data_IF_494645472557
#
_entry.id   IF_494645472557
#
_cell.length_a   1.000
_cell.length_b   1.000
_cell.length_c   1.000
_cell.angle_alpha   90.00
_cell.angle_beta   90.00
_cell.angle_gamma   90.00
#
_symmetry.space_group_name_H-M   'P 1'
#
loop_
_entity.id
_entity.type
_entity.pdbx_description
1 polymer ?
#
# COMPACT_ATOMS: atom_id res chain seq x y z
N UNK A 1 8.99 69.84 -20.04
CA UNK A 1 9.84 68.97 -19.51
C UNK A 1 10.58 68.21 -20.54
N UNK A 2 12.02 68.28 -20.78
CA UNK A 2 13.10 68.00 -21.43
C UNK A 2 12.99 66.77 -21.21
N UNK A 3 13.03 65.75 -22.81
CA UNK A 3 13.20 63.97 -22.92
C UNK A 3 14.35 63.89 -21.93
N UNK A 4 15.34 64.53 -21.34
CA UNK A 4 16.74 64.08 -20.66
C UNK A 4 16.47 64.61 -19.06
N UNK A 5 15.16 64.95 -18.71
CA UNK A 5 14.43 64.80 -17.79
C UNK A 5 13.84 63.95 -17.07
N UNK A 6 13.17 63.37 -18.36
CA UNK A 6 12.04 61.90 -18.39
C UNK A 6 12.85 60.57 -17.79
N UNK A 7 14.01 60.44 -18.67
CA UNK A 7 14.91 59.40 -18.65
C UNK A 7 15.96 59.44 -17.32
N UNK A 8 16.01 60.75 -16.75
CA UNK A 8 16.51 60.72 -15.31
C UNK A 8 15.72 60.30 -13.97
N UNK A 9 14.52 60.73 -14.69
CA UNK A 9 13.48 60.38 -13.14
C UNK A 9 12.93 58.81 -13.54
N UNK A 10 12.83 58.26 -14.51
CA UNK A 10 12.79 56.69 -14.82
C UNK A 10 13.73 56.20 -14.46
N UNK A 11 15.22 56.37 -14.48
CA UNK A 11 16.58 55.59 -14.46
C UNK A 11 15.94 55.63 -12.60
N UNK A 12 16.11 56.88 -12.02
CA UNK A 12 15.52 57.00 -10.44
C UNK A 12 14.65 55.78 -9.60
N UNK A 13 13.15 55.98 -10.86
CA UNK A 13 12.11 54.84 -9.89
C UNK A 13 12.75 53.25 -10.12
N UNK A 14 13.69 53.30 -11.33
CA UNK A 14 13.84 51.70 -11.42
C UNK A 14 15.02 51.37 -10.75
N UNK A 15 15.84 52.46 -10.30
CA UNK A 15 16.51 51.93 -9.12
C UNK A 15 15.86 51.99 -7.75
N UNK A 16 15.15 52.99 -7.65
CA UNK A 16 14.58 52.98 -6.26
C UNK A 16 13.42 51.44 -5.97
N UNK A 17 13.07 50.75 -7.08
CA UNK A 17 12.65 49.42 -7.14
C UNK A 17 13.67 48.30 -6.86
N UNK A 18 14.66 48.66 -7.40
CA UNK A 18 15.82 47.80 -7.18
C UNK A 18 16.40 47.43 -5.85
N UNK A 19 16.39 48.64 -5.29
CA UNK A 19 17.29 48.47 -4.18
C UNK A 19 16.13 48.30 -2.99
N UNK A 20 14.63 48.34 -3.28
CA UNK A 20 13.60 48.00 -2.42
C UNK A 20 13.83 46.48 -2.17
N UNK A 21 13.65 46.01 -3.84
CA UNK A 21 13.88 43.98 -3.59
C UNK A 21 15.04 43.67 -3.06
N UNK A 22 16.56 44.29 -3.02
CA UNK A 22 17.46 43.92 -2.36
C UNK A 22 17.44 43.70 -0.71
N UNK A 23 16.78 44.98 0.09
CA UNK A 23 16.65 45.24 1.42
C UNK A 23 15.81 43.99 2.19
N UNK A 24 14.92 43.41 1.74
CA UNK A 24 14.30 42.17 1.90
C UNK A 24 15.43 41.18 2.61
N UNK A 25 16.13 41.36 3.29
CA UNK A 25 16.33 40.34 3.88
C UNK A 25 15.34 39.32 4.80
N UNK A 26 14.50 38.62 4.10
CA UNK A 26 13.82 37.55 4.95
C UNK A 26 14.65 37.18 5.94
N UNK A 27 14.72 37.11 7.09
CA UNK A 27 15.19 36.66 8.03
C UNK A 27 13.90 35.53 8.18
N UNK A 28 14.19 34.28 7.63
CA UNK A 28 13.13 33.56 8.04
C UNK A 28 13.26 33.34 9.76
N UNK A 29 12.89 33.94 10.24
CA UNK A 29 12.66 33.65 12.10
C UNK A 29 12.39 32.20 12.05
N UNK A 30 13.60 31.72 12.20
CA UNK A 30 13.43 29.88 13.00
C UNK A 30 11.98 29.83 13.62
N UNK A 31 10.97 29.72 13.26
CA UNK A 31 9.61 29.06 13.86
C UNK A 31 9.95 27.97 14.72
N UNK A 32 11.04 28.02 15.48
CA UNK A 32 10.82 27.40 16.45
C UNK A 32 9.79 26.90 16.80
N UNK A 33 8.74 25.98 16.49
CA UNK A 33 7.66 25.47 16.88
C UNK A 33 8.00 24.70 18.67
N UNK A 34 7.66 25.56 19.00
CA UNK A 34 7.47 24.83 20.92
C UNK A 34 6.12 23.87 20.32
N UNK A 35 6.15 22.97 19.75
CA UNK A 35 5.52 22.04 18.99
C UNK A 35 5.58 20.70 20.15
N UNK A 36 5.19 20.15 20.99
CA UNK A 36 4.77 18.67 21.52
C UNK A 36 4.66 17.71 20.43
N UNK A 37 5.58 16.51 20.50
CA UNK A 37 6.02 16.05 19.20
C UNK A 37 4.23 14.67 20.22
N UNK A 38 3.76 14.07 18.98
CA UNK A 38 2.57 13.69 19.53
C UNK A 38 3.18 12.35 18.76
N UNK A 39 2.40 11.01 18.59
CA UNK A 39 2.36 9.83 18.42
C UNK A 39 1.12 10.00 16.75
N UNK A 40 1.96 9.46 15.47
CA UNK A 40 1.33 8.77 14.70
C UNK A 40 1.43 7.81 14.70
N UNK A 41 0.01 7.26 14.44
CA UNK A 41 -0.21 5.87 14.07
C UNK A 41 -0.61 5.65 13.01
N UNK A 42 -0.59 3.96 12.23
CA UNK A 42 -0.84 3.43 11.36
C UNK A 42 -1.28 2.41 11.40
N UNK A 43 -2.42 2.07 11.70
CA UNK A 43 -3.16 0.81 12.51
C UNK A 43 -4.42 0.08 11.38
N UNK A 44 -3.90 -1.25 10.95
CA UNK A 44 -4.80 -2.06 10.26
C UNK A 44 -4.57 -3.42 11.07
N UNK A 45 -5.74 -3.76 11.46
CA UNK A 45 -6.52 -4.98 11.60
C UNK A 45 -7.32 -5.44 10.22
N UNK A 46 -6.47 -6.67 9.78
CA UNK A 46 -6.68 -7.52 8.54
C UNK A 46 -7.08 -9.14 9.17
N UNK A 47 -8.37 -9.49 8.46
CA UNK A 47 -8.80 -10.29 8.56
C UNK A 47 -8.85 -11.28 7.80
N UNK A 48 -8.48 -11.24 6.35
CA UNK A 48 -7.94 -12.23 5.69
C UNK A 48 -6.95 -12.92 6.22
N UNK A 49 -7.28 -14.26 5.77
CA UNK A 49 -6.22 -15.21 6.19
C UNK A 49 -4.83 -15.23 5.95
N UNK A 50 -3.86 -15.37 6.26
CA UNK A 50 -2.33 -15.36 6.10
C UNK A 50 -1.98 -14.38 5.97
N UNK A 51 -2.95 -12.52 5.94
CA UNK A 51 -2.01 -11.72 5.91
C UNK A 51 -2.31 -11.06 7.63
N UNK A 52 -0.99 -10.61 7.40
CA UNK A 52 -1.09 -9.97 8.91
C UNK A 52 -1.48 -8.61 8.86
N UNK A 53 -2.27 -8.51 10.63
CA UNK A 53 -2.86 -7.40 11.57
C UNK A 53 -1.28 -6.76 11.82
N UNK A 54 -1.03 -5.20 11.15
CA UNK A 54 -0.11 -4.17 12.29
C UNK A 54 -0.04 -2.94 12.06
N UNK A 55 0.34 -2.55 13.48
CA UNK A 55 0.72 -1.02 13.62
C UNK A 55 1.77 -0.54 13.69
N UNK A 56 1.67 0.52 12.25
CA UNK A 56 2.93 1.92 12.59
C UNK A 56 2.84 2.72 13.35
N UNK A 57 3.88 2.88 14.11
CA UNK A 57 4.22 3.88 15.37
C UNK A 57 5.53 4.83 14.86
N UNK A 58 4.77 6.01 14.70
CA UNK A 58 6.12 7.17 14.66
C UNK A 58 5.38 8.43 15.15
N UNK A 59 6.84 9.27 15.15
CA UNK A 59 6.62 10.42 15.84
C UNK A 59 6.41 11.64 15.01
N UNK A 60 5.24 12.39 15.43
CA UNK A 60 5.79 13.56 14.22
C UNK A 60 6.94 14.50 14.29
N UNK A 61 7.06 15.07 13.81
CA UNK A 61 8.57 15.45 13.01
C UNK A 61 8.49 17.16 13.10
N UNK A 62 9.47 17.87 13.20
CA UNK A 62 9.31 19.62 12.53
C UNK A 62 9.98 19.31 11.31
N UNK A 63 9.71 20.03 10.45
CA UNK A 63 10.36 20.88 9.45
C UNK A 63 11.60 20.66 8.75
N UNK A 64 12.38 21.09 9.85
CA UNK A 64 13.80 20.71 9.75
C UNK A 64 14.73 20.11 10.44
N UNK A 65 13.77 18.68 10.82
CA UNK A 65 14.74 17.55 11.15
C UNK A 65 14.52 16.74 10.01
N UNK A 66 15.87 15.73 10.21
CA UNK A 66 16.05 14.79 8.70
C UNK A 66 14.97 13.64 8.75
N UNK A 67 14.24 13.32 7.87
CA UNK A 67 13.27 12.45 7.36
C UNK A 67 13.84 10.86 7.75
N UNK A 68 15.09 10.80 7.99
CA UNK A 68 15.58 9.31 7.72
C UNK A 68 16.98 9.45 8.53
N UNK A 69 17.28 8.30 8.85
CA UNK A 69 18.75 8.19 9.68
C UNK A 69 19.15 6.63 9.28
N UNK A 70 20.52 6.69 9.01
CA UNK A 70 21.25 5.83 8.86
C UNK A 70 21.58 5.05 9.17
N UNK A 71 20.96 3.66 9.15
CA UNK A 71 21.11 2.41 10.22
C UNK A 71 22.64 0.89 9.94
N UNK A 72 23.25 1.05 8.72
CA UNK A 72 23.53 0.23 8.36
C UNK A 72 24.32 0.22 6.48
N UNK A 73 24.52 -0.47 6.05
CA UNK A 73 24.89 -1.63 4.84
C UNK A 73 24.41 -2.42 4.99
N UNK A 74 23.88 -3.02 4.10
CA UNK A 74 23.50 -4.21 3.28
C UNK A 74 24.43 -4.51 2.20
N UNK A 75 25.00 -5.91 1.76
CA UNK A 75 25.50 -6.43 0.48
C UNK A 75 25.21 -7.06 0.15
N UNK A 76 24.74 -6.92 -0.87
CA UNK A 76 23.36 -8.00 -2.24
C UNK A 76 24.93 -8.60 -3.55
N UNK A 77 25.28 -9.81 -3.59
CA UNK A 77 26.19 -10.02 -4.73
C UNK A 77 24.95 -10.37 -5.93
N UNK A 78 25.22 -9.30 -7.16
CA UNK A 78 24.49 -9.88 -8.00
C UNK A 78 25.04 -10.60 -9.17
N UNK A 79 24.70 -11.87 -9.88
CA UNK A 79 25.32 -12.68 -11.14
C UNK A 79 24.81 -11.54 -12.09
N UNK A 80 25.55 -11.01 -12.70
CA UNK A 80 25.35 -10.82 -14.08
C UNK A 80 25.32 -11.83 -15.40
N UNK A 81 24.18 -12.09 -15.97
CA UNK A 81 24.00 -12.95 -16.94
C UNK A 81 24.31 -12.11 -18.18
N UNK A 82 25.79 -11.77 -18.97
CA UNK A 82 25.76 -11.44 -20.12
C UNK A 82 25.70 -12.79 -21.03
N UNK A 83 24.78 -12.52 -21.62
CA UNK A 83 23.98 -13.41 -23.23
C UNK A 83 25.23 -12.96 -23.98
N UNK A 84 26.11 -13.51 -23.77
CA UNK A 84 27.26 -13.34 -24.95
C UNK A 84 27.69 -15.18 -25.12
N UNK A 85 27.12 -15.50 -26.58
CA UNK A 85 27.90 -16.90 -26.63
C UNK A 85 28.95 -17.57 -26.60
N UNK A 86 29.62 -17.67 -25.57
CA UNK A 86 31.00 -18.27 -25.98
C UNK A 86 32.02 -18.39 -24.42
N UNK A 87 31.97 -17.68 -23.62
CA UNK A 87 32.63 -17.48 -22.34
C UNK A 87 32.07 -17.67 -20.96
N UNK A 88 32.23 -19.15 -20.45
CA UNK A 88 31.96 -19.46 -19.42
C UNK A 88 32.61 -18.61 -18.05
N UNK A 89 31.87 -17.47 -17.98
CA UNK A 89 32.54 -16.79 -16.96
C UNK A 89 31.57 -15.97 -16.06
N UNK A 90 30.95 -16.43 -15.21
CA UNK A 90 29.75 -15.62 -14.08
C UNK A 90 30.67 -14.79 -13.84
N UNK A 91 30.43 -13.63 -13.94
CA UNK A 91 31.04 -12.66 -13.20
C UNK A 91 30.22 -11.59 -12.24
N UNK A 92 30.23 -12.22 -10.87
CA UNK A 92 29.28 -11.34 -10.01
C UNK A 92 30.07 -9.82 -9.24
N UNK A 93 29.03 -9.38 -9.00
CA UNK A 93 29.65 -7.87 -8.24
C UNK A 93 29.19 -8.08 -7.01
N UNK A 94 29.81 -7.00 -5.98
CA UNK A 94 28.73 -6.67 -4.55
C UNK A 94 28.17 -5.41 -4.54
N UNK A 95 27.17 -5.74 -4.84
CA UNK A 95 26.25 -3.91 -5.02
C UNK A 95 26.40 -3.62 -3.06
N UNK A 96 26.91 -2.59 -2.59
CA UNK A 96 26.77 -2.18 -0.96
C UNK A 96 25.30 -0.94 -0.81
N UNK A 97 24.56 -1.76 -0.53
CA UNK A 97 23.15 -0.46 -0.64
C UNK A 97 23.15 0.21 1.37
N UNK A 98 23.23 1.36 1.18
CA UNK A 98 23.40 2.34 2.53
C UNK A 98 21.38 2.14 3.22
N UNK A 99 21.56 1.73 4.21
CA UNK A 99 19.99 1.44 4.68
C UNK A 99 19.37 1.91 5.62
N UNK A 100 18.52 3.12 5.50
CA UNK A 100 18.08 3.97 6.50
C UNK A 100 16.95 3.63 6.70
N UNK A 101 16.98 3.77 7.91
CA UNK A 101 14.68 4.10 7.92
C UNK A 101 14.14 5.35 8.84
N UNK A 102 13.04 5.70 8.95
CA UNK A 102 12.49 6.91 9.10
C UNK A 102 12.90 7.24 10.99
N UNK A 103 13.45 8.72 11.17
CA UNK A 103 14.20 8.80 11.96
C UNK A 103 12.86 8.75 13.02
N UNK A 104 11.83 9.35 12.66
CA UNK A 104 10.29 9.19 13.49
C UNK A 104 10.13 8.11 14.45
N UNK A 105 10.76 6.98 13.40
CA UNK A 105 10.10 5.45 14.16
C UNK A 105 10.07 5.67 15.38
N UNK A 106 8.97 4.95 16.18
CA UNK A 106 8.74 4.66 17.64
C UNK A 106 9.35 3.28 17.51
N UNK A 107 9.97 2.33 18.16
CA UNK A 107 10.40 1.20 18.29
C UNK A 107 10.18 0.40 19.91
N UNK A 108 9.60 1.23 21.19
CA UNK A 108 10.46 0.82 22.12
C UNK A 108 8.38 1.03 23.18
N UNK A 109 7.24 1.31 22.06
CA UNK A 109 6.56 1.45 22.64
C UNK A 109 5.58 -0.15 23.36
N UNK A 110 4.51 0.10 24.02
CA UNK A 110 3.66 -0.88 24.34
C UNK A 110 2.98 -1.09 23.69
N UNK A 111 2.44 -1.82 22.33
CA UNK A 111 1.34 -1.77 22.02
C UNK A 111 0.24 -3.27 22.52
N UNK A 112 -0.71 -3.03 22.63
CA UNK A 112 -2.20 -3.49 22.83
C UNK A 112 -3.28 -3.70 22.11
N UNK A 113 -3.21 -4.62 21.88
CA UNK A 113 -4.98 -4.69 20.83
C UNK A 113 -5.84 -5.87 21.75
N UNK A 114 -7.06 -5.36 22.30
CA UNK A 114 -7.52 -5.76 23.05
C UNK A 114 -9.09 -5.99 22.76
N UNK A 115 -9.93 -6.95 22.34
CA UNK A 115 -11.32 -7.57 22.10
C UNK A 115 -12.29 -7.36 23.35
N UNK A 116 -13.90 -6.94 22.65
CA UNK A 116 -14.85 -7.06 23.40
C UNK A 116 -15.29 -7.89 24.18
N UNK A 117 -14.32 -9.12 24.55
CA UNK A 117 -14.40 -10.81 25.23
C UNK A 117 -13.56 -10.39 26.53
N UNK A 118 -12.59 -9.59 26.29
CA UNK A 118 -11.64 -9.13 27.56
C UNK A 118 -10.59 -10.05 27.29
N UNK A 119 -10.28 -10.56 25.84
CA UNK A 119 -8.71 -11.03 25.38
C UNK A 119 -7.99 -9.77 24.91
N UNK A 120 -6.78 -9.88 25.83
CA UNK A 120 -5.18 -8.71 25.32
C UNK A 120 -4.48 -9.42 24.32
N UNK A 121 -3.89 -8.61 23.39
CA UNK A 121 -2.75 -9.09 22.50
C UNK A 121 -1.45 -8.20 22.49
N UNK A 122 -0.80 -8.81 22.84
CA UNK A 122 1.04 -7.62 22.68
C UNK A 122 1.04 -7.82 21.21
N UNK A 123 1.47 -6.68 20.85
CA UNK A 123 1.78 -6.08 19.41
C UNK A 123 3.61 -5.85 19.69
N UNK A 124 4.51 -7.05 19.29
CA UNK A 124 5.99 -6.42 19.36
C UNK A 124 6.35 -6.03 18.01
N UNK A 125 7.94 -5.28 18.42
CA UNK A 125 8.19 -4.02 16.93
C UNK A 125 8.89 -5.35 16.48
N UNK A 126 8.76 -5.79 15.04
CA UNK A 126 9.49 -6.27 14.16
C UNK A 126 10.50 -5.19 13.28
N UNK A 127 11.80 -5.25 12.97
CA UNK A 127 12.16 -4.77 11.72
C UNK A 127 12.30 -5.14 10.62
N UNK A 128 12.33 -6.98 10.57
CA UNK A 128 12.38 -7.33 9.37
C UNK A 128 11.71 -8.31 9.45
N UNK A 129 11.34 -8.83 8.50
CA UNK A 129 10.36 -10.28 7.97
C UNK A 129 11.29 -11.26 6.75
N UNK A 130 11.83 -12.23 7.19
CA UNK A 130 12.65 -13.29 6.29
C UNK A 130 11.14 -14.11 5.25
N UNK A 131 11.39 -14.29 4.24
CA UNK A 131 10.65 -14.84 3.81
C UNK A 131 11.31 -16.11 2.95
N UNK A 132 11.21 -17.51 2.94
CA UNK A 132 11.88 -18.77 2.50
C UNK A 132 11.13 -19.18 1.41
N UNK A 133 11.49 -18.49 -0.07
CA UNK A 133 10.56 -19.30 -1.19
C UNK A 133 11.68 -20.27 -1.40
N UNK A 134 10.44 -21.25 -1.66
CA UNK A 134 11.21 -22.81 -2.06
C UNK A 134 10.85 -23.18 -3.39
N UNK A 135 11.92 -23.04 -4.33
CA UNK A 135 11.71 -23.46 -5.53
C UNK A 135 11.72 -24.52 -5.83
N UNK A 136 11.55 -25.32 -6.17
CA UNK A 136 10.97 -26.70 -6.73
C UNK A 136 11.69 -27.52 -8.50
N UNK A 137 12.47 -27.57 -9.11
CA UNK A 137 13.23 -28.14 -9.90
C UNK A 137 13.05 -29.47 -10.54
N UNK A 138 12.55 -29.75 -10.93
CA UNK A 138 12.02 -30.91 -11.36
C UNK A 138 12.24 -31.34 -13.24
N UNK A 139 13.62 -31.40 -13.57
CA UNK A 139 13.67 -31.36 -14.71
C UNK A 139 14.29 -33.03 -15.15
N UNK A 140 14.20 -33.38 -16.26
CA UNK A 140 14.66 -34.30 -16.63
C UNK A 140 14.82 -34.31 -17.99
N UNK A 141 16.66 -34.19 -18.23
CA UNK A 141 17.22 -34.40 -19.78
C UNK A 141 18.21 -35.30 -19.98
N UNK A 142 18.19 -35.35 -21.40
CA UNK A 142 18.91 -36.33 -22.20
C UNK A 142 20.01 -36.16 -22.91
N UNK A 143 20.74 -36.82 -22.35
CA UNK A 143 22.00 -36.17 -22.88
C UNK A 143 23.25 -37.79 -23.38
N UNK A 144 23.34 -37.54 -24.88
CA UNK A 144 24.29 -38.90 -25.50
C UNK A 144 23.22 -40.35 -25.14
N UNK A 145 21.99 -39.86 -25.55
CA UNK A 145 20.92 -41.31 -25.08
C UNK A 145 20.85 -41.65 -23.80
N UNK A 146 21.81 -40.77 -22.53
CA UNK A 146 21.27 -41.42 -21.46
C UNK A 146 20.53 -40.22 -20.72
N UNK A 147 18.71 -40.77 -19.87
CA UNK A 147 18.46 -39.31 -19.28
C UNK A 147 18.64 -39.20 -17.81
N UNK A 148 18.34 -38.45 -17.11
CA UNK A 148 18.82 -37.65 -16.15
C UNK A 148 17.85 -36.68 -15.68
N UNK A 149 17.26 -37.15 -14.36
CA UNK A 149 16.67 -36.76 -13.36
C UNK A 149 17.14 -36.06 -12.76
N UNK A 150 16.79 -34.87 -12.54
CA UNK A 150 17.45 -34.00 -11.64
C UNK A 150 16.04 -33.15 -10.96
N UNK A 151 16.33 -34.12 -9.19
CA UNK A 151 15.42 -33.43 -8.69
C UNK A 151 15.88 -32.23 -7.84
N UNK A 152 15.89 -31.10 -7.40
CA UNK A 152 16.33 -30.39 -6.31
C UNK A 152 15.45 -29.10 -5.81
N UNK A 153 15.89 -28.77 -4.67
CA UNK A 153 15.21 -27.69 -3.93
C UNK A 153 15.67 -26.51 -3.64
N UNK A 154 15.74 -25.36 -4.31
CA UNK A 154 16.36 -24.37 -3.89
C UNK A 154 15.85 -23.35 -2.88
N UNK A 155 16.21 -22.98 -2.19
CA UNK A 155 15.71 -22.32 -0.91
C UNK A 155 16.14 -20.69 -1.34
N UNK A 156 15.46 -19.76 -1.93
CA UNK A 156 15.72 -18.45 -1.84
C UNK A 156 15.27 -17.28 -0.50
N UNK A 157 16.07 -17.24 -0.11
CA UNK A 157 15.74 -16.09 1.23
C UNK A 157 15.94 -14.37 1.19
N UNK A 158 14.59 -14.43 1.25
CA UNK A 158 14.40 -12.86 1.12
C UNK A 158 14.06 -12.10 2.24
N UNK A 159 14.91 -11.60 2.94
CA UNK A 159 14.87 -10.11 4.23
C UNK A 159 13.85 -8.65 3.39
N UNK A 160 12.96 -8.59 3.74
CA UNK A 160 12.11 -7.28 3.98
C UNK A 160 11.98 -6.56 5.09
N UNK A 161 12.53 -5.43 5.28
CA UNK A 161 12.12 -4.42 6.40
C UNK A 161 10.70 -3.56 6.67
N UNK A 162 9.84 -4.18 7.65
CA UNK A 162 8.56 -4.09 7.71
C UNK A 162 8.54 -2.63 8.49
N UNK A 163 9.30 -2.40 9.90
CA UNK A 163 9.27 -1.72 10.81
C UNK A 163 8.02 -1.54 11.33
N UNK A 164 7.15 -2.19 11.99
CA UNK A 164 5.68 -2.47 12.33
C UNK A 164 6.19 -2.94 13.56
N UNK A 165 4.80 -3.08 14.53
CA UNK A 165 4.14 -4.04 15.67
C UNK A 165 3.73 -4.95 15.22
N UNK A 166 3.37 -6.16 15.69
CA UNK A 166 2.79 -7.44 15.20
C UNK A 166 2.75 -8.70 16.16
N UNK A 167 1.66 -9.12 15.92
CA UNK A 167 1.53 -10.04 17.07
C UNK A 167 3.00 -11.36 16.57
N UNK A 168 3.72 -11.19 17.28
CA UNK A 168 4.71 -11.85 17.16
C UNK A 168 4.41 -13.82 17.45
N UNK A 169 3.83 -13.94 18.43
CA UNK A 169 3.20 -15.11 19.35
C UNK A 169 1.92 -15.56 18.32
N UNK A 170 1.29 -15.21 17.46
CA UNK A 170 0.48 -15.96 16.45
C UNK A 170 -0.94 -15.87 16.71
N UNK A 171 -1.05 -15.64 18.01
CA UNK A 171 -2.71 -15.89 19.24
C UNK A 171 -3.22 -14.85 18.27
N UNK A 172 -3.36 -13.79 17.69
CA UNK A 172 -3.96 -12.84 17.24
C UNK A 172 -5.00 -12.92 15.91
N UNK A 173 -5.95 -13.60 16.06
CA UNK A 173 -7.02 -14.35 15.02
C UNK A 173 -8.04 -12.85 15.02
N UNK A 174 -8.19 -12.41 14.47
CA UNK A 174 -9.62 -11.16 14.34
C UNK A 174 -10.70 -11.88 14.06
N UNK A 175 -11.71 -11.28 14.45
CA UNK A 175 -13.18 -12.00 14.00
C UNK A 175 -13.92 -10.72 13.50
N UNK A 176 -14.47 -11.20 12.43
CA UNK A 176 -15.90 -10.05 12.43
C UNK A 176 -16.76 -9.73 12.92
N UNK A 177 -17.49 -8.40 12.71
CA UNK A 177 -18.45 -7.86 13.72
C UNK A 177 -17.92 -7.57 15.41
N UNK A 178 -16.85 -7.61 15.48
CA UNK A 178 -15.88 -7.18 16.80
C UNK A 178 -15.24 -6.20 17.05
N UNK A 179 -15.77 -5.77 18.04
CA UNK A 179 -15.11 -4.39 18.40
C UNK A 179 -13.67 -4.77 19.04
N UNK A 180 -12.72 -4.08 18.66
CA UNK A 180 -11.14 -4.07 19.10
C UNK A 180 -11.02 -2.59 19.79
N UNK A 181 -10.11 -2.60 20.46
CA UNK A 181 -9.31 -1.88 20.93
C UNK A 181 -7.58 -1.53 21.40
N UNK A 182 -7.01 -0.46 20.72
CA UNK A 182 -5.63 -0.04 20.76
C UNK A 182 -5.48 0.55 21.85
N UNK A 183 -4.70 0.17 22.89
CA UNK A 183 -3.82 0.90 24.04
C UNK A 183 -2.06 0.88 23.23
N UNK A 184 -1.70 1.96 23.61
CA UNK A 184 -0.10 2.55 23.43
C UNK A 184 0.43 3.61 24.14
N UNK A 185 1.58 2.98 24.78
CA UNK A 185 1.99 3.66 25.77
C UNK A 185 3.92 3.53 25.01
N UNK A 186 4.26 4.76 24.72
CA UNK A 186 5.85 5.23 24.72
C UNK A 186 6.56 5.96 25.63
N UNK A 187 7.65 5.69 25.72
CA UNK A 187 8.44 6.55 26.64
C UNK A 187 8.46 8.25 25.74
N UNK A 188 8.18 9.02 26.65
CA UNK A 188 7.95 10.12 26.17
C UNK A 188 6.80 11.11 25.87
N UNK A 189 5.84 10.17 25.82
CA UNK A 189 4.92 10.79 25.04
C UNK A 189 3.31 10.78 25.55
N UNK A 190 2.66 10.98 25.65
CA UNK A 190 1.08 10.67 26.29
C UNK A 190 0.83 9.58 25.76
N UNK A 191 0.03 8.48 26.82
CA UNK A 191 -0.79 7.81 26.08
C UNK A 191 -1.67 8.03 24.88
N UNK A 192 -1.85 6.81 24.01
CA UNK A 192 -3.27 7.19 23.11
C UNK A 192 -3.51 5.99 22.93
N UNK A 193 -4.95 6.18 22.63
CA UNK A 193 -5.83 4.89 22.60
C UNK A 193 -6.54 4.70 20.98
N UNK A 194 -7.06 3.77 21.03
CA UNK A 194 -7.81 3.52 19.22
C UNK A 194 -8.86 2.57 19.67
N UNK A 195 -10.15 2.85 18.85
CA UNK A 195 -11.40 1.92 18.61
C UNK A 195 -11.65 1.83 17.25
N UNK A 196 -11.91 0.32 16.57
CA UNK A 196 -12.75 -0.07 15.81
C UNK A 196 -13.23 -0.81 15.97
N UNK A 197 -14.53 -1.40 15.11
CA UNK A 197 -15.46 -2.62 15.25
C UNK A 197 -15.48 -2.84 13.18
N UNK A 198 -14.89 -4.36 13.52
CA UNK A 198 -14.35 -5.07 12.27
C UNK A 198 -15.42 -5.49 11.35
N UNK A 199 -15.24 -5.37 10.06
CA UNK A 199 -16.39 -5.09 8.60
C UNK A 199 -16.98 -6.97 9.15
N UNK A 200 -18.44 -7.17 8.25
CA UNK A 200 -18.68 -8.37 8.14
C UNK A 200 -18.05 -9.08 6.80
N UNK A 201 -17.66 -10.78 6.85
CA UNK A 201 -17.09 -10.65 5.58
C UNK A 201 -17.81 -10.87 4.35
N UNK A 202 -17.17 -10.15 3.57
CA UNK A 202 -18.17 -10.21 2.10
C UNK A 202 -18.33 -11.69 1.62
N UNK A 203 -19.40 -11.56 0.61
CA UNK A 203 -19.04 -12.74 0.08
C UNK A 203 -19.31 -12.46 -1.44
N UNK A 204 -19.01 -12.88 -2.26
CA UNK A 204 -18.88 -12.47 -3.99
C UNK A 204 -19.51 -14.02 -4.11
N UNK A 205 -21.37 -13.73 -4.67
CA UNK A 205 -21.71 -15.54 -5.30
C UNK A 205 -21.63 -15.65 -6.80
N UNK A 206 -21.44 -14.64 -7.64
CA UNK A 206 -21.19 -15.02 -8.90
C UNK A 206 -20.95 -13.97 -9.50
N UNK A 207 -20.43 -14.21 -10.76
CA UNK A 207 -20.54 -13.14 -11.82
C UNK A 207 -21.08 -14.36 -13.13
N UNK A 208 -22.15 -12.72 -13.49
CA UNK A 208 -23.62 -13.22 -14.62
C UNK A 208 -23.18 -12.76 -15.83
N UNK A 209 -23.20 -13.53 -16.81
CA UNK A 209 -22.87 -13.17 -18.04
C UNK A 209 -24.03 -13.61 -18.86
N UNK A 210 -24.63 -13.05 -19.77
CA UNK A 210 -25.74 -13.11 -20.57
C UNK A 210 -26.92 -14.13 -19.74
N UNK A 211 -26.85 -13.33 -18.76
CA UNK A 211 -28.05 -13.52 -17.58
C UNK A 211 -27.81 -15.38 -17.05
N UNK A 212 -26.65 -15.59 -17.23
CA UNK A 212 -26.33 -17.05 -16.46
C UNK A 212 -25.04 -17.21 -15.39
N UNK A 213 -24.53 -17.57 -14.57
CA UNK A 213 -23.29 -17.72 -13.94
C UNK A 213 -22.51 -18.69 -14.59
N UNK A 214 -21.40 -17.90 -14.75
CA UNK A 214 -20.21 -18.77 -15.70
C UNK A 214 -19.21 -18.39 -14.79
N UNK A 215 -18.30 -19.46 -15.33
CA UNK A 215 -17.11 -19.85 -14.68
C UNK A 215 -15.66 -19.54 -15.93
N UNK A 216 -16.68 -18.61 -16.76
CA UNK A 216 -15.48 -17.53 -18.30
C UNK A 216 -16.06 -16.53 -18.07
N UNK A 217 -15.45 -15.59 -18.58
CA UNK A 217 -15.94 -14.17 -18.93
C UNK A 217 -15.78 -13.93 -20.41
N UNK A 218 -16.28 -13.70 -21.14
CA UNK A 218 -16.10 -13.53 -22.53
C UNK A 218 -15.96 -11.69 -22.43
N UNK A 219 -14.70 -11.54 -22.98
CA UNK A 219 -13.80 -10.09 -23.06
C UNK A 219 -15.03 -9.59 -24.05
N UNK A 220 -15.13 -8.24 -24.23
CA UNK A 220 -16.17 -7.19 -24.75
C UNK A 220 -17.36 -7.41 -24.11
N UNK A 221 -17.35 -7.84 -23.34
CA UNK A 221 -19.60 -8.43 -23.60
C UNK A 221 -19.61 -8.05 -21.79
N UNK A 222 -20.56 -7.05 -21.49
CA UNK A 222 -20.86 -6.47 -20.20
C UNK A 222 -20.94 -8.09 -19.55
N UNK A 223 -21.00 -8.34 -17.79
CA UNK A 223 -21.42 -8.91 -17.24
C UNK A 223 -21.61 -8.05 -15.45
N UNK A 224 -22.52 -9.01 -14.67
CA UNK A 224 -22.34 -8.79 -13.78
C UNK A 224 -21.78 -9.25 -12.57
N UNK A 225 -21.19 -8.49 -11.32
CA UNK A 225 -20.71 -9.14 -10.57
C UNK A 225 -21.97 -9.03 -9.09
N UNK A 226 -22.33 -10.21 -8.55
CA UNK A 226 -22.93 -9.94 -7.15
C UNK A 226 -22.83 -10.69 -5.78
N UNK A 227 -22.85 -10.09 -5.29
CA UNK A 227 -22.30 -10.67 -3.61
C UNK A 227 -23.64 -10.52 -2.65
N UNK A 228 -23.57 -10.96 -1.13
CA UNK A 228 -24.59 -10.96 -0.86
C UNK A 228 -24.89 -9.45 0.31
N UNK A 229 -25.81 -9.02 -0.08
CA UNK A 229 -26.16 -7.88 0.95
C UNK A 229 -26.01 -8.19 2.31
N UNK A 230 -25.13 -6.96 2.74
CA UNK A 230 -25.27 -7.22 3.79
C UNK A 230 -26.26 -5.83 4.53
N UNK A 231 -26.17 -5.76 6.26
CA UNK A 231 -27.12 -5.09 7.35
C UNK A 231 -26.63 -3.19 7.12
N UNK A 232 -25.16 -3.71 7.13
CA UNK A 232 -24.42 -2.30 7.36
C UNK A 232 -22.93 -2.42 6.02
N UNK A 233 -21.91 -1.71 6.03
CA UNK A 233 -20.82 -1.60 5.16
C UNK A 233 -20.71 -0.77 4.05
N UNK A 234 -19.35 -0.60 4.27
CA UNK A 234 -19.05 0.43 3.54
C UNK A 234 -17.53 -0.73 2.25
N UNK A 235 -16.87 -0.90 1.09
CA UNK A 235 -16.26 -1.24 1.02
C UNK A 235 -16.01 -0.98 -1.04
N UNK A 236 -14.92 -1.66 -1.04
CA UNK A 236 -14.51 -1.48 -2.24
C UNK A 236 -14.63 -2.53 -3.60
N UNK A 237 -15.12 -2.83 -4.36
CA UNK A 237 -14.53 -3.42 -5.32
C UNK A 237 -13.46 -3.25 -6.62
N UNK A 238 -13.18 -3.93 -6.56
CA UNK A 238 -11.93 -4.15 -7.93
C UNK A 238 -11.72 -5.38 -8.81
N UNK A 239 -11.00 -4.79 -9.70
CA UNK A 239 -11.05 -6.10 -10.95
C UNK A 239 -9.59 -6.21 -11.60
N UNK A 240 -9.09 -7.17 -11.90
CA UNK A 240 -7.79 -7.52 -12.84
C UNK A 240 -7.69 -8.35 -13.46
N UNK A 241 -6.59 -7.86 -14.58
CA UNK A 241 -6.66 -9.45 -15.55
C UNK A 241 -4.95 -10.06 -14.86
N UNK A 242 -5.25 -11.16 -15.11
CA UNK A 242 -4.06 -11.75 -14.58
C UNK A 242 -3.35 -12.84 -15.50
N UNK A 243 -2.13 -12.93 -16.12
CA UNK A 243 -1.47 -13.11 -17.04
C UNK A 243 -0.63 -14.35 -16.45
N UNK A 244 -0.71 -15.48 -17.32
CA UNK A 244 -0.04 -16.68 -16.73
C UNK A 244 1.11 -16.89 -17.59
N UNK A 245 2.08 -16.66 -17.15
CA UNK A 245 3.79 -16.77 -18.31
C UNK A 245 3.74 -18.67 -18.01
N UNK A 246 4.31 -19.06 -19.09
CA UNK A 246 5.01 -20.11 -19.36
C UNK A 246 6.31 -20.33 -18.67
N UNK A 247 6.28 -20.79 -17.13
CA UNK A 247 7.41 -20.85 -16.18
C UNK A 247 7.04 -20.89 -14.83
N UNK A 248 8.24 -20.70 -14.08
CA UNK A 248 7.88 -21.17 -12.50
C UNK A 248 7.39 -19.95 -11.60
N UNK A 249 7.22 -18.66 -12.44
CA UNK A 249 7.26 -17.25 -12.02
C UNK A 249 6.22 -16.73 -12.71
N UNK A 250 5.46 -17.91 -12.63
CA UNK A 250 4.25 -17.59 -13.92
C UNK A 250 3.01 -17.07 -13.79
N UNK A 251 2.93 -15.88 -12.62
CA UNK A 251 1.86 -15.16 -12.13
C UNK A 251 2.14 -13.69 -12.21
N UNK A 252 2.29 -12.97 -13.54
CA UNK A 252 2.14 -11.47 -13.34
C UNK A 252 0.73 -10.70 -13.26
N UNK A 253 0.99 -9.97 -12.27
CA UNK A 253 -0.28 -9.11 -12.53
C UNK A 253 0.18 -7.64 -13.49
N UNK A 254 -0.02 -7.63 -14.55
CA UNK A 254 0.35 -6.70 -15.23
C UNK A 254 -1.41 -5.40 -15.80
N UNK A 255 -0.91 -4.52 -15.54
CA UNK A 255 -1.72 -3.66 -15.93
C UNK A 255 -1.94 -2.91 -16.94
N UNK A 256 -3.06 -4.12 -17.58
CA UNK A 256 -3.84 -4.11 -18.75
C UNK A 256 -5.42 -3.06 -18.83
N UNK A 257 -6.08 -2.47 -19.66
CA UNK A 257 -7.60 -2.01 -19.50
C UNK A 257 -8.18 -2.32 -19.00
N UNK A 258 -8.13 -3.51 -18.78
CA UNK A 258 -9.38 -4.70 -17.82
C UNK A 258 -9.25 -4.22 -16.16
N UNK A 259 -8.40 -3.47 -15.80
CA UNK A 259 -8.68 -2.99 -14.26
C UNK A 259 -9.98 -1.65 -14.16
N UNK A 260 -10.61 -2.09 -13.12
CA UNK A 260 -11.44 -1.05 -11.93
C UNK A 260 -11.11 -1.17 -10.91
N UNK A 261 -11.57 -0.28 -9.83
CA UNK A 261 -11.76 0.41 -8.74
C UNK A 261 -12.75 0.99 -8.35
N UNK A 262 -13.72 0.51 -7.69
CA UNK A 262 -14.65 1.29 -6.82
C UNK A 262 -15.42 1.49 -5.57
N UNK A 263 -15.75 2.10 -4.96
CA UNK A 263 -16.13 2.17 -3.38
C UNK A 263 -17.76 1.97 -3.55
N UNK A 264 -18.35 1.04 -3.22
CA UNK A 264 -19.42 0.12 -3.49
C UNK A 264 -19.88 0.49 -1.86
N UNK A 265 -21.48 0.36 -1.59
CA UNK A 265 -22.51 0.54 -0.48
C UNK A 265 -22.98 -1.01 -0.17
N UNK A 266 -22.28 -1.92 0.62
CA UNK A 266 -22.52 -3.52 0.75
C UNK A 266 -24.11 -3.31 1.69
N UNK A 267 -24.84 -2.45 2.20
CA UNK A 267 -26.10 -2.43 2.34
C UNK A 267 -26.60 -2.00 1.68
N UNK A 268 -26.90 -1.44 0.46
CA UNK A 268 -27.71 -0.52 -0.57
C UNK A 268 -27.62 -1.51 -2.01
N UNK A 269 -26.46 -2.14 -2.45
CA UNK A 269 -26.16 -2.49 -3.41
C UNK A 269 -25.87 -4.04 -3.44
N UNK A 270 -25.96 -5.05 -4.15
CA UNK A 270 -25.51 -6.26 -4.28
C UNK A 270 -25.21 -7.34 -5.51
N UNK A 271 -24.95 -5.71 -6.51
CA UNK A 271 -24.39 -5.65 -7.66
C UNK A 271 -23.88 -4.92 -8.54
N UNK A 272 -22.40 -5.18 -9.52
CA UNK A 272 -22.15 -4.07 -9.79
C UNK A 272 -21.58 -4.72 -11.64
N UNK A 273 -21.97 -4.21 -12.22
CA UNK A 273 -22.07 -4.15 -14.00
C UNK A 273 -20.51 -3.35 -14.27
N UNK A 274 -20.04 -4.99 -15.11
CA UNK A 274 -18.94 -4.57 -15.41
C UNK A 274 -18.28 -4.92 -17.18
N UNK A 275 -17.72 -4.20 -17.64
CA UNK A 275 -17.09 -5.00 -18.94
C UNK A 275 -15.62 -4.41 -19.65
N UNK A 276 -15.28 -5.78 -19.77
CA UNK A 276 -13.22 -6.00 -20.06
C UNK A 276 -13.22 -5.33 -21.19
N UNK A 277 -12.83 -4.24 -21.58
CA UNK A 277 -12.18 -3.56 -23.38
C UNK A 277 -11.95 -4.86 -23.90
N UNK A 278 -12.25 -4.85 -25.25
CA UNK A 278 -12.12 -5.89 -26.15
C UNK A 278 -10.32 -5.74 -26.50
N UNK A 279 -9.97 -4.69 -26.31
CA UNK A 279 -8.81 -4.06 -26.65
C UNK A 279 -7.68 -3.58 -25.08
N UNK A 280 -8.13 -4.47 -24.49
CA UNK A 280 -7.29 -4.30 -22.88
C UNK A 280 -5.93 -4.50 -22.73
N UNK A 281 -5.57 -5.46 -23.65
CA UNK A 281 -4.16 -5.61 -23.35
C UNK A 281 -3.52 -5.49 -25.32
N UNK A 282 -4.11 -4.59 -26.14
CA UNK A 282 -2.93 -4.46 -27.28
C UNK A 282 -1.72 -4.78 -27.76
N UNK A 283 -1.44 -4.20 -26.19
CA UNK A 283 0.82 -3.37 -26.25
C UNK A 283 1.25 -4.99 -25.41
N UNK A 284 0.93 -6.09 -25.50
CA UNK A 284 1.90 -7.35 -25.19
C UNK A 284 2.12 -7.67 -26.31
N UNK A 285 3.54 -8.01 -25.89
CA UNK A 285 4.12 -9.17 -26.74
C UNK A 285 3.21 -10.47 -27.36
N UNK A 286 3.57 -11.19 -28.42
CA UNK A 286 2.21 -11.86 -28.86
C UNK A 286 2.70 -13.05 -28.11
N UNK A 287 2.95 -13.14 -27.13
CA UNK A 287 3.35 -14.63 -26.02
C UNK A 287 2.63 -14.11 -24.76
N UNK A 288 2.22 -12.94 -25.02
CA UNK A 288 0.95 -13.03 -23.47
C UNK A 288 -0.63 -13.10 -23.67
N UNK A 289 -0.83 -14.36 -23.69
CA UNK A 289 -2.57 -14.53 -23.34
C UNK A 289 -3.42 -14.52 -22.15
N UNK A 290 -3.85 -13.14 -22.05
CA UNK A 290 -4.60 -13.29 -20.62
C UNK A 290 -4.99 -14.37 -20.22
N UNK A 291 -5.54 -14.89 -19.14
CA UNK A 291 -6.09 -16.17 -18.67
C UNK A 291 -7.06 -15.97 -17.77
N UNK A 292 -7.12 -15.01 -17.17
CA UNK A 292 -7.72 -14.83 -16.08
C UNK A 292 -8.13 -13.87 -15.33
N UNK A 293 -9.04 -13.55 -14.67
CA UNK A 293 -9.59 -12.43 -14.74
C UNK A 293 -10.24 -12.79 -12.73
N UNK A 294 -9.34 -11.61 -11.94
CA UNK A 294 -9.60 -11.78 -10.84
C UNK A 294 -10.90 -10.43 -10.10
N UNK A 295 -11.74 -10.49 -9.40
CA UNK A 295 -12.44 -9.67 -8.98
C UNK A 295 -12.17 -9.95 -7.55
N UNK A 296 -12.19 -9.19 -6.69
CA UNK A 296 -12.01 -9.00 -5.03
C UNK A 296 -13.10 -8.00 -4.95
N UNK A 297 -14.06 -8.37 -3.93
CA UNK A 297 -14.76 -7.57 -2.76
C UNK A 297 -13.87 -7.46 -1.41
N UNK A 298 -13.59 -5.93 -0.84
CA UNK A 298 -12.93 -5.42 0.16
C UNK A 298 -14.09 -4.89 0.74
N UNK A 299 -14.64 -5.72 2.55
CA UNK A 299 -15.24 -4.41 3.15
C UNK A 299 -14.20 -4.19 4.35
N UNK A 300 -14.61 -2.83 4.43
CA UNK A 300 -13.93 -2.08 5.35
C UNK A 300 -15.11 -1.38 6.68
N UNK A 301 -14.07 -1.09 7.57
CA UNK A 301 -14.62 -0.66 8.99
C UNK A 301 -14.34 0.89 8.45
N UNK A 302 -15.33 1.54 9.38
CA UNK A 302 -15.77 3.36 8.90
C UNK A 302 -14.98 3.83 8.84
N UNK A 303 -13.54 3.73 10.12
CA UNK A 303 -12.88 4.67 9.95
C UNK A 303 -11.50 4.06 9.20
N UNK A 304 -11.16 2.94 8.25
CA UNK A 304 -10.70 2.85 7.27
C UNK A 304 -11.22 3.23 5.79
N UNK A 305 -12.75 3.37 5.83
CA UNK A 305 -13.11 3.72 4.99
C UNK A 305 -13.58 5.79 5.21
N UNK A 306 -13.57 6.23 6.08
CA UNK A 306 -13.33 7.62 6.30
C UNK A 306 -12.20 8.34 6.17
N UNK A 307 -11.09 7.30 6.66
CA UNK A 307 -9.51 7.42 6.37
C UNK A 307 -9.24 7.56 5.13
N UNK A 308 -9.28 6.48 4.00
CA UNK A 308 -8.88 6.36 2.89
C UNK A 308 -9.78 6.84 1.59
N UNK A 309 -11.05 7.04 1.95
CA UNK A 309 -11.70 7.09 0.76
C UNK A 309 -12.89 8.36 0.79
N UNK A 310 -13.20 8.94 1.48
CA UNK A 310 -13.93 10.55 2.03
C UNK A 310 -13.18 11.35 2.12
N UNK A 311 -12.03 10.83 3.17
CA UNK A 311 -11.45 12.03 3.44
C UNK A 311 -10.32 12.82 2.07
N UNK A 312 -9.72 11.75 1.37
CA UNK A 312 -9.34 12.43 0.53
C UNK A 312 -9.89 13.44 -0.51
N UNK A 313 -11.48 13.20 -0.62
CA UNK A 313 -12.17 13.70 -1.21
C UNK A 313 -12.52 15.36 -0.41
N UNK A 314 -12.41 15.24 0.62
CA UNK A 314 -12.27 16.48 1.52
C UNK A 314 -11.30 17.56 1.91
N UNK A 315 -9.93 16.78 1.66
CA UNK A 315 -8.42 17.22 1.00
C UNK A 315 -8.21 17.94 0.30
N UNK A 316 -8.46 16.95 -0.76
CA UNK A 316 -8.80 18.12 -2.65
C UNK A 316 -9.79 19.31 -2.73
N UNK A 317 -11.30 19.30 -2.08
CA UNK A 317 -11.90 20.12 -2.18
C UNK A 317 -11.11 21.42 -1.20
N UNK A 318 -10.76 20.79 -0.18
CA UNK A 318 -10.03 22.31 1.22
C UNK A 318 -9.11 22.72 0.31
N UNK A 319 -7.86 21.88 -0.22
CA UNK A 319 -7.19 22.08 -0.75
C UNK A 319 -6.84 23.56 -2.24
N UNK A 320 -8.08 23.53 -2.67
CA UNK A 320 -9.04 24.19 -3.50
C UNK A 320 -9.17 25.85 -3.47
N UNK A 321 -9.71 25.64 -2.04
CA UNK A 321 -10.47 26.70 -1.76
C UNK A 321 -9.91 27.38 -0.18
N UNK A 322 -9.11 26.69 0.49
CA UNK A 322 -8.37 27.11 2.11
C UNK A 322 -7.23 26.52 1.74
N UNK A 323 -5.99 27.28 2.28
CA UNK A 323 -4.80 27.43 2.85
C UNK A 323 -4.64 25.57 3.76
N UNK A 324 -4.06 24.86 3.54
CA UNK A 324 -4.33 23.99 4.58
C UNK A 324 -3.49 24.16 5.89
N UNK A 325 -4.63 24.77 6.38
CA UNK A 325 -3.69 24.06 7.46
C UNK A 325 -3.78 22.26 8.24
N UNK A 326 -2.14 21.98 8.02
CA UNK A 326 -2.13 20.64 8.20
C UNK A 326 -2.18 20.36 9.51
N UNK A 327 -3.46 19.98 9.68
CA UNK A 327 -4.24 19.61 11.29
C UNK A 327 -3.78 17.72 10.84
N UNK A 328 -3.07 17.13 11.31
CA UNK A 328 -2.95 15.78 11.45
C UNK A 328 -4.35 15.26 11.60
N UNK A 329 -4.87 14.04 10.71
CA UNK A 329 -6.23 13.39 10.82
C UNK A 329 -5.96 12.52 11.84
N UNK A 330 -6.88 12.28 12.35
CA UNK A 330 -7.02 11.37 13.15
C UNK A 330 -8.65 10.46 12.98
N UNK A 331 -8.57 9.18 12.56
CA UNK A 331 -9.56 8.57 12.82
C UNK A 331 -9.31 7.07 13.23
N UNK A 332 -10.22 6.83 14.28
CA UNK A 332 -10.43 5.78 15.47
C UNK A 332 -9.64 5.73 16.14
N UNK A 333 -8.64 6.68 16.62
CA UNK A 333 -7.15 6.99 17.54
C UNK A 333 -7.83 8.79 18.09
N UNK A 334 -7.29 8.35 19.45
CA UNK A 334 -7.60 9.50 20.24
C UNK A 334 -6.27 9.74 21.32
N UNK A 335 -5.47 10.99 21.58
CA UNK A 335 -4.50 11.16 22.03
C UNK A 335 -3.08 11.43 21.03
N UNK A 336 -3.67 11.00 19.77
CA UNK A 336 -2.47 10.80 18.69
C UNK A 336 -3.25 11.67 17.36
N UNK A 337 -2.12 11.23 16.74
CA UNK A 337 -2.97 11.14 14.90
C UNK A 337 -2.73 10.05 14.20
N UNK A 338 -3.50 9.87 12.98
CA UNK A 338 -3.34 8.68 11.82
C UNK A 338 -4.69 7.94 12.30
N UNK A 339 -4.94 6.64 11.67
CA UNK A 339 -5.72 5.65 11.91
C UNK A 339 -5.94 4.43 12.47
N UNK A 340 -6.66 3.97 13.04
CA UNK A 340 -7.20 2.96 13.28
C UNK A 340 -8.07 1.99 12.35
N UNK A 341 -7.64 1.06 11.74
CA UNK A 341 -8.72 0.74 10.84
C UNK A 341 -8.78 -1.14 10.88
N UNK A 342 -9.81 -1.20 9.80
CA UNK A 342 -9.71 -2.66 9.37
C UNK A 342 -10.46 -2.73 8.39
N UNK A 343 -9.98 -4.22 7.79
CA UNK A 343 -10.45 -4.95 6.28
C UNK A 343 -10.93 -6.11 6.28
N UNK A 344 -11.29 -6.65 5.47
CA UNK A 344 -11.55 -8.19 5.17
C UNK A 344 -12.10 -8.56 3.22
N UNK A 345 -11.44 -9.42 3.13
CA UNK A 345 -12.27 -9.50 1.34
C UNK A 345 -12.38 -10.52 0.80
N UNK A 346 -12.89 -11.41 -0.12
CA UNK A 346 -13.27 -12.06 -0.73
C UNK A 346 -12.87 -11.94 -2.29
N UNK A 347 -12.93 -13.28 -2.87
CA UNK A 347 -12.26 -13.06 -4.36
C UNK A 347 -12.92 -14.22 -5.03
N UNK A 348 -12.76 -13.48 -6.16
CA UNK A 348 -13.57 -14.86 -7.18
C UNK A 348 -12.48 -14.79 -8.87
N UNK A 349 -11.59 -15.97 -9.19
CA UNK A 349 -11.26 -15.91 -10.56
C UNK A 349 -12.37 -16.73 -11.53
N UNK A 350 -11.74 -15.67 -12.59
CA UNK A 350 -12.51 -16.45 -13.48
C UNK A 350 -11.74 -16.44 -15.02
N UNK A 351 -11.48 -17.38 -16.02
CA UNK A 351 -10.88 -17.38 -17.52
C UNK A 351 -11.31 -16.85 -18.13
N UNK A 352 -10.96 -15.89 -18.98
CA UNK A 352 -11.21 -14.99 -19.76
C UNK A 352 -11.11 -15.72 -21.35
N UNK A 353 -12.25 -15.36 -22.23
CA UNK A 353 -12.07 -15.94 -23.06
C UNK A 353 -12.16 -14.84 -24.43
N UNK A 354 -11.17 -14.32 -25.20
CA UNK A 354 -11.35 -13.75 -26.23
C UNK A 354 -12.64 -13.25 -27.02
#
# INVERSE_FOLDING_TARGET
MNFKQYYQILCIILALNIIGCLGQKTAWEDVESDYDHVLNIFGLINLDSGHTSFIGLYRTTDLDEVSQIFVGVDSLYYYEYEKDEGEDGQEGFWVIDSIYEPAALIKDAVVLVSDNQGNSYEFSFVDKVTFIDTIYFDTTFTFYGYTFDWDTTIYDTNTFRINFYVDTNGTFNPQPETNYQLSITAPGFDPVSGSLTTPMIPTIDSLVQRGHASDTIIASEPFDIYWNLQESGKGMITGEVIFNEDGPDSTRYEWCGGYFQNAVDLADSSRYPWTIPGDFCEETDEDYTPQDYFVRLTAMDENYYEYFITGEMEEYSNMLLNYPTTKGRSVGIEGGFGFFGSIVSDGILRTIIP
#
